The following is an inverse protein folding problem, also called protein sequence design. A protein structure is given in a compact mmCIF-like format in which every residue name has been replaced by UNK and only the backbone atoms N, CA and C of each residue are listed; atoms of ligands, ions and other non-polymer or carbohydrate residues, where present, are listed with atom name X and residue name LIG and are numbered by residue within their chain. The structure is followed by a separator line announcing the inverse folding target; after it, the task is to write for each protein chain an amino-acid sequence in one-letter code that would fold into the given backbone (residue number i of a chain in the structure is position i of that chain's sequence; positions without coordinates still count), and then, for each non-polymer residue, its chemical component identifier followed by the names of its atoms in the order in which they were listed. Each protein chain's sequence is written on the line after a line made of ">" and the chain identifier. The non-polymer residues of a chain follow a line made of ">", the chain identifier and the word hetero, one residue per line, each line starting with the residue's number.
data_IF_039261180115
#
_entry.id   IF_039261180115
#
_cell.length_a   1.000
_cell.length_b   1.000
_cell.length_c   1.000
_cell.angle_alpha   90.00
_cell.angle_beta   90.00
_cell.angle_gamma   90.00
#
_symmetry.space_group_name_H-M   'P 1'
#
loop_
_entity.id
_entity.type
_entity.pdbx_description
1 polymer ?
#
# COMPACT_ATOMS: atom_id res chain seq x y z
N UNK A 1 7.55 -1.44 3.09
CA UNK A 1 7.99 -2.43 3.78
C UNK A 1 8.54 -1.57 5.51
N UNK A 2 9.58 -0.92 5.15
CA UNK A 2 10.33 0.11 6.14
C UNK A 2 9.66 0.56 7.30
N UNK A 3 8.36 1.14 6.60
CA UNK A 3 7.59 2.41 7.45
C UNK A 3 6.87 1.20 8.54
N UNK A 4 6.04 0.09 7.55
CA UNK A 4 5.76 -0.80 8.75
C UNK A 4 6.39 -1.13 9.87
N UNK A 5 7.69 -1.89 9.36
CA UNK A 5 8.70 -2.56 10.32
C UNK A 5 9.19 -1.31 11.75
N UNK A 6 8.78 0.09 11.11
CA UNK A 6 9.22 0.76 12.48
C UNK A 6 8.30 0.39 13.01
N UNK A 7 7.36 0.10 13.18
CA UNK A 7 5.85 0.51 14.07
C UNK A 7 6.03 -1.32 14.49
N UNK A 8 7.14 -2.29 14.33
CA UNK A 8 6.94 -3.77 14.58
C UNK A 8 6.06 -4.56 13.64
N UNK A 9 5.60 -4.03 12.72
CA UNK A 9 4.91 -5.24 11.69
C UNK A 9 5.95 -5.60 10.63
N UNK A 10 6.31 -7.13 10.52
CA UNK A 10 7.67 -7.36 9.80
C UNK A 10 7.25 -8.64 9.22
N UNK A 11 5.72 -8.82 9.21
CA UNK A 11 5.17 -9.74 8.34
C UNK A 11 4.66 -8.87 7.08
N UNK A 12 4.96 -9.44 5.66
CA UNK A 12 4.52 -9.05 4.86
C UNK A 12 4.30 -10.51 3.65
N UNK A 13 2.69 -9.80 2.98
CA UNK A 13 2.09 -10.87 1.72
C UNK A 13 2.33 -9.46 0.50
N UNK A 14 3.23 -10.18 -0.47
CA UNK A 14 3.35 -9.30 -1.77
C UNK A 14 2.46 -9.71 -3.39
N UNK A 15 1.75 -9.44 -3.21
CA UNK A 15 0.50 -9.80 -4.38
C UNK A 15 0.74 -9.71 -5.28
N UNK A 16 1.66 -10.43 -5.95
CA UNK A 16 2.67 -10.67 -7.40
C UNK A 16 2.03 -11.17 -8.63
N UNK A 17 2.49 -10.41 -9.46
CA UNK A 17 1.84 -11.28 -10.77
C UNK A 17 2.85 -10.86 -12.08
N UNK A 18 2.98 -9.27 -12.95
CA UNK A 18 3.56 -10.10 -14.14
C UNK A 18 4.80 -9.08 -13.38
N UNK A 19 6.48 -10.19 -13.93
CA UNK A 19 7.72 -10.50 -13.28
C UNK A 19 7.45 -10.62 -11.98
N UNK A 20 6.84 -11.81 -11.59
CA UNK A 20 6.87 -12.09 -10.55
C UNK A 20 8.29 -12.33 -10.02
N UNK A 21 8.91 -13.55 -10.56
CA UNK A 21 9.97 -14.03 -10.60
C UNK A 21 11.27 -13.09 -10.45
N UNK A 22 11.09 -12.08 -10.63
CA UNK A 22 12.29 -11.41 -10.45
C UNK A 22 12.18 -10.54 -8.60
N UNK A 23 10.67 -10.43 -8.47
CA UNK A 23 10.33 -10.24 -6.86
C UNK A 23 10.85 -11.14 -6.03
N UNK A 24 11.16 -12.74 -6.66
CA UNK A 24 11.30 -13.75 -6.01
C UNK A 24 12.44 -13.94 -5.75
N UNK A 25 13.41 -13.52 -6.74
CA UNK A 25 14.73 -13.89 -7.06
C UNK A 25 15.59 -12.95 -6.01
N UNK A 26 14.92 -11.57 -5.72
CA UNK A 26 14.99 -10.52 -4.99
C UNK A 26 15.28 -11.30 -3.96
N UNK A 27 14.51 -11.73 -3.37
CA UNK A 27 14.07 -12.32 -1.76
C UNK A 27 15.01 -13.38 -1.72
N UNK A 28 15.10 -13.95 -2.84
CA UNK A 28 15.93 -15.29 -2.54
C UNK A 28 17.70 -14.74 -2.05
N UNK A 29 18.08 -14.11 -2.44
CA UNK A 29 19.11 -13.57 -2.87
C UNK A 29 19.55 -12.39 -1.75
N UNK A 30 18.45 -11.99 -1.47
CA UNK A 30 18.49 -10.55 -0.22
C UNK A 30 19.72 -10.30 0.62
N UNK A 31 20.14 -11.77 1.48
CA UNK A 31 21.01 -11.39 2.24
C UNK A 31 22.29 -11.31 1.25
N UNK A 32 22.78 -11.61 0.37
CA UNK A 32 23.52 -11.38 -0.97
C UNK A 32 23.36 -9.63 -1.69
N UNK A 33 22.43 -9.22 -1.34
CA UNK A 33 22.61 -7.82 -1.84
C UNK A 33 22.60 -7.04 -0.64
N UNK A 34 22.69 -7.03 1.05
CA UNK A 34 22.54 -6.26 1.73
C UNK A 34 23.54 -6.44 3.01
N UNK A 35 24.75 -7.39 2.64
CA UNK A 35 25.48 -7.75 3.37
C UNK A 35 26.81 -7.69 2.59
N UNK A 36 28.18 -7.22 3.43
CA UNK A 36 29.23 -7.30 3.25
C UNK A 36 29.84 -9.07 2.91
N UNK A 37 30.54 -9.28 1.37
CA UNK A 37 30.62 -10.60 1.66
C UNK A 37 31.43 -10.96 0.51
N UNK A 38 32.19 -11.94 1.01
CA UNK A 38 33.88 -12.10 0.37
C UNK A 38 32.97 -13.99 -0.24
N UNK A 39 33.51 -13.83 -1.85
CA UNK A 39 33.58 -15.49 -2.46
C UNK A 39 34.96 -15.70 -2.56
N UNK A 40 35.56 -16.70 -2.42
CA UNK A 40 36.52 -17.43 -1.80
C UNK A 40 36.60 -18.31 -3.63
N UNK A 41 36.95 -18.33 -4.39
CA UNK A 41 37.17 -19.43 -5.15
C UNK A 41 38.27 -20.29 -5.25
N UNK A 42 39.04 -19.34 -4.70
CA UNK A 42 40.75 -20.62 -4.23
C UNK A 42 40.40 -21.92 -3.46
N UNK A 43 39.32 -21.19 -2.41
CA UNK A 43 39.04 -22.39 -1.93
C UNK A 43 37.40 -23.40 -1.54
N UNK A 44 37.48 -23.99 -3.18
CA UNK A 44 36.15 -24.35 -3.08
C UNK A 44 34.91 -23.99 -3.08
N UNK A 45 34.94 -22.37 -3.70
CA UNK A 45 33.66 -21.56 -3.92
C UNK A 45 33.35 -20.98 -2.69
N UNK A 46 34.00 -20.95 -1.47
CA UNK A 46 33.07 -20.38 -0.41
C UNK A 46 32.92 -19.18 -0.38
N UNK A 47 31.65 -19.02 0.72
CA UNK A 47 30.99 -17.46 0.37
C UNK A 47 30.81 -17.41 1.80
N UNK A 48 31.57 -16.07 2.24
CA UNK A 48 31.73 -16.07 3.65
C UNK A 48 30.88 -14.15 3.80
N UNK A 49 30.17 -14.31 4.56
CA UNK A 49 29.66 -13.12 5.10
C UNK A 49 30.04 -12.73 6.04
N UNK A 50 30.09 -11.28 5.67
CA UNK A 50 30.93 -10.38 7.13
C UNK A 50 29.97 -9.92 7.69
N UNK A 51 29.03 -8.86 7.54
CA UNK A 51 28.27 -8.04 8.23
C UNK A 51 26.64 -8.04 7.73
N UNK A 52 25.57 -8.68 8.37
CA UNK A 52 24.57 -8.67 7.93
C UNK A 52 23.56 -7.65 8.35
N UNK A 53 23.09 -7.15 7.35
CA UNK A 53 22.46 -5.95 7.27
C UNK A 53 20.37 -6.27 6.36
N UNK A 54 20.48 -7.50 7.45
CA UNK A 54 18.93 -7.86 6.97
C UNK A 54 18.20 -7.36 7.90
N UNK A 55 17.21 -7.05 7.58
CA UNK A 55 15.54 -6.76 7.95
C UNK A 55 15.08 -8.05 8.26
N UNK A 56 14.20 -7.66 9.55
CA UNK A 56 13.48 -8.75 10.62
C UNK A 56 12.56 -9.34 9.57
N UNK A 57 11.93 -9.46 8.51
CA UNK A 57 10.95 -9.59 7.86
C UNK A 57 10.83 -11.13 7.58
N UNK A 58 9.22 -11.71 7.80
CA UNK A 58 9.10 -12.69 7.06
C UNK A 58 7.67 -12.29 5.80
N UNK A 59 8.88 -12.62 4.59
CA UNK A 59 7.77 -12.20 3.28
C UNK A 59 7.82 -13.29 2.62
N UNK A 60 5.84 -13.29 2.22
CA UNK A 60 5.77 -14.15 1.44
C UNK A 60 4.90 -13.80 -0.42
N UNK A 61 5.92 -14.12 -1.06
CA UNK A 61 5.12 -13.87 -2.31
C UNK A 61 4.05 -14.59 -3.35
N UNK A 62 2.82 -14.29 -3.28
CA UNK A 62 2.13 -15.34 -3.84
C UNK A 62 2.00 -14.60 -5.08
N UNK A 63 1.54 -15.88 -6.08
CA UNK A 63 1.79 -15.64 -7.38
C UNK A 63 -0.03 -15.08 -7.44
N UNK A 64 -0.46 -14.49 -7.84
CA UNK A 64 -2.13 -14.02 -7.63
C UNK A 64 -2.64 -13.76 -8.97
N UNK A 65 -1.70 -14.05 -9.76
CA UNK A 65 -2.21 -14.12 -11.32
C UNK A 65 -1.60 -12.68 -12.30
N UNK A 66 -1.42 -12.88 -13.98
CA UNK A 66 -1.53 -11.86 -14.62
C UNK A 66 -2.39 -10.86 -14.81
N UNK A 67 -3.37 -11.29 -15.02
CA UNK A 67 -4.69 -10.52 -15.94
C UNK A 67 -5.97 -10.30 -14.39
N UNK A 68 -5.25 -10.88 -13.27
CA UNK A 68 -6.10 -10.39 -11.65
C UNK A 68 -5.97 -9.27 -11.64
N UNK A 69 -7.34 -8.73 -11.28
CA UNK A 69 -7.08 -6.70 -10.79
C UNK A 69 -7.50 -6.73 -9.17
N UNK A 70 -7.27 -5.55 -8.89
CA UNK A 70 -6.80 -5.32 -7.22
C UNK A 70 -7.60 -6.34 -6.49
N UNK A 71 -8.99 -6.29 -6.26
CA UNK A 71 -10.08 -6.86 -5.65
C UNK A 71 -9.63 -8.53 -5.48
N UNK A 72 -8.87 -8.87 -6.87
CA UNK A 72 -8.78 -10.56 -7.05
C UNK A 72 -7.65 -11.05 -6.53
N UNK A 73 -6.46 -10.05 -6.58
CA UNK A 73 -5.35 -10.24 -5.61
C UNK A 73 -5.66 -9.63 -4.07
N UNK A 74 -6.50 -9.58 -3.76
CA UNK A 74 -6.38 -9.44 -1.98
C UNK A 74 -7.60 -10.85 -1.63
N UNK A 75 -8.46 -10.95 -2.85
CA UNK A 75 -9.12 -12.51 -2.43
C UNK A 75 -8.28 -13.54 -2.41
N UNK A 76 -7.50 -13.80 -3.45
CA UNK A 76 -6.38 -14.73 -3.66
C UNK A 76 -5.35 -14.97 -2.48
N UNK A 77 -5.70 -14.06 -1.52
CA UNK A 77 -4.56 -13.68 -0.09
C UNK A 77 -5.45 -14.27 1.22
N UNK A 78 -6.72 -14.45 1.01
CA UNK A 78 -7.54 -14.38 2.32
C UNK A 78 -7.14 -15.78 3.27
N UNK A 79 -6.70 -16.98 2.53
CA UNK A 79 -6.06 -18.13 3.55
C UNK A 79 -4.81 -17.80 4.31
N UNK A 80 -3.92 -16.75 3.67
CA UNK A 80 -2.56 -16.49 4.63
C UNK A 80 -2.44 -15.22 5.01
N UNK A 81 -3.63 -14.07 4.89
CA UNK A 81 -3.95 -13.35 5.96
C UNK A 81 -4.81 -13.30 7.24
N UNK A 82 -5.93 -14.79 6.91
CA UNK A 82 -6.14 -15.35 8.38
C UNK A 82 -7.87 -14.80 8.59
N UNK A 83 -7.80 -14.48 10.12
CA UNK A 83 -9.23 -13.81 10.98
C UNK A 83 -9.04 -12.37 11.85
N UNK A 84 -7.46 -12.07 11.22
CA UNK A 84 -6.97 -11.21 11.84
C UNK A 84 -7.23 -9.65 10.76
N UNK A 85 -7.42 -8.49 11.69
CA UNK A 85 -6.98 -7.15 10.71
C UNK A 85 -5.93 -6.97 9.83
N UNK A 86 -6.30 -6.56 8.89
CA UNK A 86 -4.94 -6.78 8.27
C UNK A 86 -4.67 -5.11 7.35
N UNK A 87 -3.14 -4.99 7.31
CA UNK A 87 -2.99 -3.53 6.48
C UNK A 87 -2.48 -4.11 4.93
N UNK A 88 -3.24 -3.26 4.26
CA UNK A 88 -2.98 -3.11 2.72
C UNK A 88 -1.99 -1.82 2.13
N UNK A 89 -1.21 -2.26 1.40
CA UNK A 89 -0.72 -0.79 0.44
C UNK A 89 -0.38 -1.23 -0.58
N UNK A 90 -0.34 0.17 -1.49
CA UNK A 90 0.12 -0.16 -2.68
C UNK A 90 1.13 0.14 -2.89
N UNK A 91 2.20 -0.47 -4.02
CA UNK A 91 3.46 -1.12 -4.18
C UNK A 91 4.01 0.36 -4.62
N UNK A 92 3.75 1.56 -5.12
CA UNK A 92 4.04 1.84 -6.30
C UNK A 92 4.15 3.97 -5.17
N UNK A 93 3.54 3.82 -4.05
CA UNK A 93 3.68 5.29 -3.08
C UNK A 93 4.46 4.79 -2.28
N UNK A 94 5.46 6.41 -1.67
CA UNK A 94 5.97 6.43 -0.78
C UNK A 94 5.14 7.57 0.51
N UNK A 95 5.05 7.41 1.69
CA UNK A 95 4.68 8.48 2.58
C UNK A 95 5.44 8.26 4.23
N UNK A 96 4.99 8.91 4.67
CA UNK A 96 5.72 9.06 6.28
C UNK A 96 3.65 8.75 6.75
N UNK A 97 3.38 7.79 6.43
CA UNK A 97 1.86 7.77 7.47
C UNK A 97 2.23 7.23 8.65
N UNK A 98 1.48 7.54 9.80
CA UNK A 98 1.94 7.15 11.19
C UNK A 98 0.51 6.26 11.47
N UNK A 99 1.46 5.01 11.02
CA UNK A 99 0.60 3.38 11.37
C UNK A 99 0.12 2.97 12.33
N UNK A 100 0.31 3.75 13.71
CA UNK A 100 -0.12 3.19 14.93
C UNK A 100 -1.22 3.95 14.84
N UNK A 101 -1.21 5.35 14.74
CA UNK A 101 -2.20 6.30 14.53
C UNK A 101 -3.48 5.79 13.82
N UNK A 102 -2.98 5.12 12.69
CA UNK A 102 -3.64 4.95 11.73
C UNK A 102 -4.78 3.48 12.52
N UNK A 103 -4.31 2.73 12.77
CA UNK A 103 -4.47 1.27 13.49
C UNK A 103 -5.26 1.96 14.79
N UNK A 104 -4.93 2.94 15.25
CA UNK A 104 -5.81 3.38 16.35
C UNK A 104 -7.21 3.88 15.98
N UNK A 105 -6.95 4.66 15.24
CA UNK A 105 -8.34 5.16 14.42
C UNK A 105 -9.11 4.13 14.02
N UNK A 106 -8.78 3.08 13.38
CA UNK A 106 -9.51 1.86 12.83
C UNK A 106 -9.78 1.28 14.13
N UNK A 107 -9.41 0.97 15.00
CA UNK A 107 -10.42 0.28 16.34
C UNK A 107 -11.03 1.08 16.36
N UNK A 108 -10.77 2.41 16.97
CA UNK A 108 -11.80 3.17 17.50
C UNK A 108 -13.31 3.12 17.19
N UNK A 109 -13.13 3.47 15.76
CA UNK A 109 -14.83 3.55 14.98
C UNK A 109 -14.88 2.14 14.69
N UNK A 110 -14.34 0.76 14.94
CA UNK A 110 -15.01 -0.48 14.46
C UNK A 110 -15.48 -0.84 13.48
N UNK A 111 -15.29 0.15 12.46
CA UNK A 111 -15.79 -0.71 10.67
C UNK A 111 -14.88 -1.32 9.99
N UNK A 112 -15.32 -1.84 9.16
CA UNK A 112 -14.75 -2.93 8.52
C UNK A 112 -13.16 -2.14 7.53
N UNK A 113 -13.10 -1.02 7.13
CA UNK A 113 -12.50 -0.68 6.58
C UNK A 113 -12.21 0.84 6.74
N UNK A 114 -10.59 1.21 6.99
CA UNK A 114 -10.47 2.45 6.60
C UNK A 114 -9.27 2.74 5.54
N UNK A 115 -9.30 3.75 5.10
CA UNK A 115 -8.76 4.55 3.94
C UNK A 115 -7.78 5.60 4.16
N UNK A 116 -6.62 5.56 4.01
CA UNK A 116 -5.89 6.71 4.33
C UNK A 116 -5.85 7.78 2.96
N UNK A 117 -6.35 8.99 3.59
CA UNK A 117 -6.46 10.45 2.05
C UNK A 117 -5.74 11.45 2.20
N UNK A 118 -5.06 11.78 1.35
CA UNK A 118 -3.96 12.87 1.14
C UNK A 118 -5.09 14.23 0.48
N UNK A 119 -4.80 15.52 1.19
CA UNK A 119 -5.38 16.52 0.10
C UNK A 119 -4.05 16.57 -0.88
N UNK A 120 -3.81 15.96 -1.78
CA UNK A 120 -3.41 16.57 -3.41
C UNK A 120 -3.31 17.99 -3.69
N UNK A 121 -4.39 18.80 -3.33
CA UNK A 121 -4.56 20.36 -3.38
C UNK A 121 -3.61 20.80 -3.99
N UNK A 122 -2.87 21.09 -4.92
CA UNK A 122 -2.08 22.39 -5.31
C UNK A 122 -2.67 23.78 -4.45
N UNK A 123 -1.81 24.27 -3.44
CA UNK A 123 -1.43 25.75 -2.87
C UNK A 123 -1.82 26.63 -3.94
N UNK A 124 -2.56 26.66 -4.89
CA UNK A 124 -2.94 27.52 -6.13
C UNK A 124 -4.20 27.73 -6.47
N UNK A 125 -4.44 29.13 -6.19
CA UNK A 125 -5.73 29.93 -6.59
C UNK A 125 -6.66 29.10 -7.64
N UNK A 126 -8.01 28.76 -7.69
CA UNK A 126 -8.81 27.95 -9.02
C UNK A 126 -9.01 29.55 -10.07
N UNK A 127 -8.73 29.80 -10.59
CA UNK A 127 -8.91 30.64 -11.91
C UNK A 127 -10.02 29.88 -12.49
N UNK A 128 -11.41 30.51 -12.73
CA UNK A 128 -12.43 30.46 -13.75
C UNK A 128 -12.15 31.28 -15.27
N UNK A 129 -11.62 30.90 -15.99
CA UNK A 129 -11.30 31.17 -17.21
C UNK A 129 -12.14 31.16 -18.76
N UNK A 130 -12.98 32.01 -19.16
CA UNK A 130 -13.88 32.09 -20.39
C UNK A 130 -13.37 32.95 -21.49
N UNK A 131 -12.92 32.26 -22.47
CA UNK A 131 -12.01 33.17 -23.96
C UNK A 131 -11.10 34.12 -23.21
N UNK A 132 -10.16 33.38 -22.51
CA UNK A 132 -8.78 34.17 -22.04
C UNK A 132 -8.95 34.99 -21.17
N UNK A 133 -10.29 35.37 -20.43
CA UNK A 133 -10.77 36.51 -19.70
C UNK A 133 -10.86 35.56 -17.98
N UNK A 134 -10.19 36.10 -16.87
CA UNK A 134 -10.41 35.29 -15.90
C UNK A 134 -11.96 35.93 -14.90
N UNK A 135 -12.73 35.03 -15.00
CA UNK A 135 -14.06 35.67 -14.35
C UNK A 135 -14.09 35.42 -13.24
N UNK A 136 -13.18 34.19 -12.21
CA UNK A 136 -13.26 34.26 -10.83
C UNK A 136 -11.94 33.73 -10.57
N UNK A 137 -11.56 34.24 -9.07
CA UNK A 137 -10.16 33.90 -8.51
C UNK A 137 -10.92 33.39 -7.18
N UNK A 138 -10.52 32.37 -6.69
CA UNK A 138 -10.98 31.87 -5.16
C UNK A 138 -9.38 30.92 -5.12
N UNK A 139 -9.37 31.65 -3.60
CA UNK A 139 -8.38 30.51 -2.76
C UNK A 139 -8.92 29.43 -2.33
N UNK A 140 -8.45 28.42 -2.65
CA UNK A 140 -8.51 27.17 -2.28
C UNK A 140 -9.15 27.06 -0.95
N UNK A 141 -9.83 26.44 -0.04
CA UNK A 141 -9.95 25.77 0.89
C UNK A 141 -9.89 24.50 1.81
N UNK A 142 -9.33 24.05 2.29
CA UNK A 142 -9.54 22.80 2.71
C UNK A 142 -10.21 22.10 2.73
N UNK A 143 -11.67 21.98 2.62
CA UNK A 143 -12.82 21.79 2.44
C UNK A 143 -13.43 21.14 0.75
N UNK A 144 -12.40 21.73 -0.11
CA UNK A 144 -12.67 21.82 -1.13
C UNK A 144 -12.20 20.17 -2.49
N UNK A 145 -12.60 19.25 -1.28
CA UNK A 145 -12.55 17.73 -1.97
C UNK A 145 -11.47 16.94 -2.87
N UNK A 146 -10.40 18.11 -2.59
CA UNK A 146 -9.02 17.32 -3.19
C UNK A 146 -8.76 15.83 -2.22
N UNK A 147 -9.12 15.14 -1.90
CA UNK A 147 -8.90 14.60 -0.94
C UNK A 147 -8.48 12.82 -1.60
N UNK A 148 -7.89 12.38 -1.95
CA UNK A 148 -7.48 11.46 -2.81
C UNK A 148 -7.30 10.38 -1.83
N UNK A 149 -7.23 9.10 -2.68
CA UNK A 149 -6.88 7.99 -1.85
C UNK A 149 -5.22 7.73 -2.03
N UNK A 150 -4.56 7.47 -0.80
CA UNK A 150 -2.90 7.17 -1.28
C UNK A 150 -2.55 5.95 -0.86
N UNK A 151 -3.33 5.11 -0.72
CA UNK A 151 -2.65 3.48 -0.74
C UNK A 151 -3.05 2.92 0.47
N UNK A 152 -2.69 3.45 1.48
CA UNK A 152 -3.02 2.57 2.77
C UNK A 152 -4.05 2.57 3.03
N UNK A 153 -4.29 1.22 3.58
CA UNK A 153 -5.82 0.68 4.11
C UNK A 153 -5.32 -0.28 5.14
N UNK A 154 -6.57 0.02 6.70
CA UNK A 154 -6.84 -1.27 7.40
C UNK A 154 -8.12 -1.41 7.07
N UNK A 155 -8.25 -3.16 7.29
CA UNK A 155 -9.45 -3.82 6.46
C UNK A 155 -9.42 -4.83 7.70
N UNK A 156 -10.74 -4.82 8.02
CA UNK A 156 -11.36 -6.06 8.93
C UNK A 156 -11.41 -7.54 7.57
N UNK A 157 -11.08 -8.72 8.12
CA UNK A 157 -11.18 -10.00 7.12
C UNK A 157 -12.72 -10.00 6.38
N UNK A 158 -13.77 -9.27 6.96
CA UNK A 158 -14.84 -9.31 6.63
C UNK A 158 -15.07 -8.63 5.01
N UNK A 159 -13.69 -7.88 4.68
CA UNK A 159 -13.91 -7.39 3.31
C UNK A 159 -13.49 -8.01 2.25
N UNK A 160 -13.43 -9.19 2.01
CA UNK A 160 -13.25 -10.54 1.58
C UNK A 160 -14.68 -10.53 0.99
N UNK A 161 -15.88 -10.78 1.93
CA UNK A 161 -16.83 -10.92 1.49
C UNK A 161 -17.86 -9.80 0.71
N UNK A 162 -16.80 -8.85 0.15
CA UNK A 162 -17.23 -7.87 -0.59
C UNK A 162 -16.63 -8.33 -2.10
N UNK A 163 -15.74 -9.15 -2.28
CA UNK A 163 -15.12 -9.12 -3.57
C UNK A 163 -15.31 -11.05 -4.17
N UNK A 164 -15.74 -10.97 -5.29
CA UNK A 164 -16.65 -11.89 -6.19
C UNK A 164 -15.23 -12.53 -6.51
N UNK A 165 -14.84 -12.22 -7.41
CA UNK A 165 -13.47 -12.83 -8.12
C UNK A 165 -12.64 -12.06 -8.75
N UNK A 166 -11.54 -12.24 -9.41
CA UNK A 166 -10.37 -12.22 -10.12
C UNK A 166 -10.53 -10.96 -11.18
N UNK A 167 -11.86 -10.26 -11.56
CA UNK A 167 -11.70 -9.42 -12.25
C UNK A 167 -12.67 -8.13 -11.54
N UNK A 168 -12.51 -8.16 -10.15
CA UNK A 168 -12.98 -7.20 -9.68
C UNK A 168 -11.86 -6.62 -9.45
N UNK A 169 -12.40 -4.91 -9.05
CA UNK A 169 -11.08 -3.53 -8.81
C UNK A 169 -11.38 -3.18 -7.31
N UNK A 170 -10.77 -3.52 -6.58
CA UNK A 170 -11.09 -3.27 -5.20
C UNK A 170 -11.66 -1.47 -5.20
N UNK A 171 -11.36 -0.34 -5.88
CA UNK A 171 -11.36 0.87 -5.23
C UNK A 171 -13.06 0.53 -6.08
N UNK A 172 -13.54 0.04 -6.52
CA UNK A 172 -15.02 0.41 -7.23
C UNK A 172 -15.88 -0.23 -6.31
N UNK A 173 -16.66 -1.26 -7.13
CA UNK A 173 -18.02 -2.09 -6.43
C UNK A 173 -17.32 -2.35 -4.67
N UNK A 174 -16.18 -2.86 -4.72
CA UNK A 174 -15.79 -3.49 -3.32
C UNK A 174 -15.75 -1.98 -2.22
N UNK A 175 -15.44 -1.32 -2.60
CA UNK A 175 -15.37 0.30 -1.69
C UNK A 175 -16.97 0.85 -1.85
N UNK A 176 -17.66 1.06 -3.13
CA UNK A 176 -18.76 1.63 -2.95
C UNK A 176 -19.82 0.98 -2.29
N UNK A 177 -19.76 -0.50 -2.35
CA UNK A 177 -20.56 -1.15 -0.97
C UNK A 177 -20.12 -1.13 0.16
N UNK A 178 -19.06 -1.04 0.82
CA UNK A 178 -18.44 -0.51 2.00
C UNK A 178 -19.09 1.13 2.47
N UNK A 179 -18.92 1.99 1.16
CA UNK A 179 -19.72 3.23 1.82
C UNK A 179 -20.97 3.34 1.72
N UNK A 180 -21.74 2.46 0.96
CA UNK A 180 -23.65 2.33 0.88
C UNK A 180 -23.94 1.92 2.30
N UNK A 181 -23.11 1.05 2.99
CA UNK A 181 -23.16 0.46 4.41
C UNK A 181 -22.79 0.77 5.30
N UNK A 182 -22.09 2.20 5.27
CA UNK A 182 -21.39 3.02 6.13
C UNK A 182 -20.35 2.16 6.83
N UNK A 183 -19.56 1.18 6.17
CA UNK A 183 -18.41 0.67 6.75
C UNK A 183 -16.78 0.89 6.12
N UNK A 184 -16.90 2.33 5.47
CA UNK A 184 -15.23 2.73 5.43
C UNK A 184 -15.52 3.91 5.86
N UNK A 185 -14.36 4.32 7.01
CA UNK A 185 -14.19 5.62 7.39
C UNK A 185 -12.32 6.07 6.43
N UNK A 186 -12.53 7.52 6.48
CA UNK A 186 -11.13 8.22 5.67
C UNK A 186 -10.17 8.52 6.88
N UNK A 187 -8.97 8.01 7.13
CA UNK A 187 -8.02 9.02 7.61
C UNK A 187 -6.79 9.56 7.17
N UNK A 188 -7.23 11.03 8.01
CA UNK A 188 -6.33 12.22 7.12
C UNK A 188 -5.59 12.09 7.37
N UNK A 189 -4.14 11.78 6.04
CA UNK A 189 -2.76 11.89 6.14
C UNK A 189 -2.31 13.63 5.88
N UNK A 190 -1.54 13.87 6.84
CA UNK A 190 -0.60 15.44 7.27
C UNK A 190 0.78 15.77 6.91
N UNK A 191 1.05 14.23 6.42
CA UNK A 191 2.64 14.29 6.19
C UNK A 191 3.12 14.38 4.64
N UNK A 192 4.10 13.76 4.45
CA UNK A 192 4.92 13.11 3.20
C UNK A 192 4.14 12.45 2.60
N UNK A 193 3.49 12.48 1.19
CA UNK A 193 3.19 11.14 0.42
C UNK A 193 3.11 11.60 -0.88
N UNK A 194 3.73 10.80 -1.80
CA UNK A 194 4.29 10.67 -3.45
C UNK A 194 4.06 9.47 -3.91
N UNK A 195 3.30 9.64 -5.11
CA UNK A 195 3.29 8.26 -6.10
C UNK A 195 4.31 8.07 -7.03
N UNK A 196 4.54 6.70 -7.54
CA UNK A 196 5.98 6.97 -8.15
C UNK A 196 5.25 6.38 -9.44
N UNK A 197 4.39 6.98 -10.13
CA UNK A 197 3.81 6.65 -11.68
C UNK A 197 3.90 7.48 -12.59
N UNK A 198 4.78 8.71 -12.26
CA UNK A 198 5.25 9.46 -12.92
C UNK A 198 6.92 9.66 -13.30
N UNK A 199 7.44 9.87 -14.36
CA UNK A 199 9.19 10.12 -14.38
C UNK A 199 9.27 11.47 -13.66
#
# INVERSE_FOLDING_TARGET
>A
MKVYAYYGFNEFIICAGYKQHVIKEWFSDYFLHTSDITFDFTNGNEIIVHHKHIEPWKVTVIDTGLETMTGGRIKRIRNYVGNEPFMLNYGDAVGDVNIEYLLEYHKKHGKLATVSVYNFGQNKGVLDIKDGTVRAFREKSDLDGNLINIGFFVLQPEVFNYIDGDTMVFEQEPLKKLVEESQLKAYVHHGFWQCMDTL
#
